data_IF_610574232511
#
_entry.id   IF_610574232511
#
_cell.length_a   1.000
_cell.length_b   1.000
_cell.length_c   1.000
_cell.angle_alpha   90.00
_cell.angle_beta   90.00
_cell.angle_gamma   90.00
#
_symmetry.space_group_name_H-M   'P 1'
#
loop_
_entity.id
_entity.type
_entity.pdbx_description
1 polymer ?
#
# COMPACT_ATOMS: atom_id res chain seq x y z
N UNK A 1 -9.39 -23.33 40.28
CA UNK A 1 -9.79 -24.64 38.97
C UNK A 1 -10.35 -23.72 37.67
N UNK A 2 -9.07 -23.81 36.97
CA UNK A 2 -9.13 -22.93 35.59
C UNK A 2 -10.29 -23.56 34.81
N UNK A 3 -11.26 -22.69 33.88
CA UNK A 3 -10.66 -22.92 32.40
C UNK A 3 -10.23 -21.80 31.75
N UNK A 4 -9.71 -22.30 30.27
CA UNK A 4 -9.98 -21.58 29.27
C UNK A 4 -8.48 -21.64 28.14
N UNK A 5 -8.30 -22.89 27.94
CA UNK A 5 -7.04 -23.73 26.67
C UNK A 5 -7.14 -23.30 25.42
N UNK A 6 -7.08 -22.08 24.66
CA UNK A 6 -7.57 -21.54 23.66
C UNK A 6 -7.03 -20.81 22.47
N UNK A 7 -5.29 -20.61 22.69
CA UNK A 7 -4.33 -20.43 21.57
C UNK A 7 -4.21 -20.79 20.40
N UNK A 8 -5.11 -20.23 19.07
CA UNK A 8 -4.62 -20.17 18.06
C UNK A 8 -3.79 -19.73 17.61
N UNK A 9 -2.68 -20.77 17.07
CA UNK A 9 -1.18 -19.99 16.65
C UNK A 9 -1.62 -20.21 14.81
N UNK A 10 -1.52 -18.35 15.24
CA UNK A 10 -1.12 -17.96 13.71
C UNK A 10 0.03 -17.03 13.67
N UNK A 11 1.38 -17.81 13.30
CA UNK A 11 2.92 -17.39 12.85
C UNK A 11 2.70 -16.02 12.47
N UNK A 12 2.67 -14.72 12.33
CA UNK A 12 2.81 -14.04 12.10
C UNK A 12 4.26 -13.20 12.36
N UNK A 13 5.83 -13.69 11.55
CA UNK A 13 6.84 -13.51 12.16
C UNK A 13 6.97 -12.31 10.58
N UNK A 14 7.75 -11.25 11.39
CA UNK A 14 9.12 -10.46 11.56
C UNK A 14 8.55 -8.76 11.85
N UNK A 15 8.51 -9.01 13.34
CA UNK A 15 8.56 -7.65 13.89
C UNK A 15 10.24 -6.61 14.37
N UNK A 16 10.29 -5.95 14.16
CA UNK A 16 11.09 -5.05 14.61
C UNK A 16 10.22 -3.81 14.68
N UNK A 17 10.25 -3.89 16.45
CA UNK A 17 9.79 -2.39 17.04
C UNK A 17 10.98 -1.36 17.09
N UNK A 18 10.41 -0.48 16.59
CA UNK A 18 11.13 1.15 16.91
C UNK A 18 10.99 2.07 16.90
N UNK A 19 10.88 2.38 18.20
CA UNK A 19 9.77 3.37 19.20
C UNK A 19 10.10 5.12 18.81
N UNK A 20 10.58 5.04 17.62
CA UNK A 20 11.15 6.25 16.71
C UNK A 20 10.04 6.54 15.55
N UNK A 21 9.77 4.92 15.19
CA UNK A 21 8.77 4.98 13.70
C UNK A 21 7.38 5.25 14.27
N UNK A 22 6.54 6.31 14.27
CA UNK A 22 5.24 6.43 14.70
C UNK A 22 4.25 6.04 13.60
N UNK A 23 4.67 5.09 12.46
CA UNK A 23 3.29 4.20 11.99
C UNK A 23 3.80 2.90 11.65
N UNK A 24 2.70 2.31 10.64
CA UNK A 24 3.35 0.56 10.40
C UNK A 24 2.98 0.42 8.97
N UNK A 25 3.64 -0.45 8.75
CA UNK A 25 3.30 -0.73 7.48
C UNK A 25 2.67 -2.80 7.62
N UNK A 26 1.72 -2.51 7.04
CA UNK A 26 0.69 -4.06 7.19
C UNK A 26 0.64 -4.39 5.21
N UNK A 27 1.22 -5.90 6.45
CA UNK A 27 0.65 -6.74 4.65
C UNK A 27 -0.20 -7.59 4.56
N UNK A 28 -1.20 -7.50 3.92
CA UNK A 28 -2.24 -8.77 3.80
C UNK A 28 -1.87 -9.61 2.67
N UNK A 29 -0.87 -11.06 3.35
CA UNK A 29 -0.39 -11.72 2.16
C UNK A 29 -1.84 -12.09 1.71
N UNK A 30 -2.91 -12.35 0.92
CA UNK A 30 -3.72 -13.28 0.32
C UNK A 30 -3.50 -14.25 -0.33
N UNK A 31 -3.34 -15.46 0.57
CA UNK A 31 -2.87 -16.72 -0.56
C UNK A 31 -3.03 -17.80 -1.08
N UNK A 32 -4.61 -17.04 -1.54
CA UNK A 32 -5.61 -18.18 -1.92
C UNK A 32 -5.67 -17.81 -3.40
N UNK A 33 -5.85 -16.44 -4.40
CA UNK A 33 -6.11 -16.31 -5.54
C UNK A 33 -5.39 -15.81 -6.32
N UNK A 34 -4.46 -14.48 -5.75
CA UNK A 34 -3.63 -13.86 -6.44
C UNK A 34 -2.27 -13.30 -6.12
N UNK A 35 -0.68 -13.76 -6.85
CA UNK A 35 0.09 -12.74 -6.03
C UNK A 35 0.63 -11.96 -5.96
N UNK A 36 -0.45 -10.98 -5.70
CA UNK A 36 -0.51 -9.59 -5.63
C UNK A 36 0.14 -9.23 -3.69
N UNK A 37 0.90 -8.30 -3.85
CA UNK A 37 1.04 -7.58 -2.46
C UNK A 37 -0.09 -6.57 -2.17
N UNK A 38 -0.64 -6.60 -1.39
CA UNK A 38 -1.56 -5.80 -0.78
C UNK A 38 -1.26 -5.63 0.53
N UNK A 39 -0.37 -4.43 0.40
CA UNK A 39 0.38 -3.52 1.62
C UNK A 39 -0.23 -2.15 1.66
N UNK A 40 -0.42 -1.64 3.02
CA UNK A 40 -0.71 -0.29 3.55
C UNK A 40 -0.19 -0.14 4.76
N UNK A 41 0.19 1.26 4.98
CA UNK A 41 0.26 2.20 6.13
C UNK A 41 -1.24 2.30 6.93
N UNK A 42 -0.54 1.92 8.70
CA UNK A 42 -1.63 2.49 9.53
C UNK A 42 -1.15 3.33 10.19
N UNK A 43 -1.45 4.69 10.49
CA UNK A 43 -1.75 5.65 11.54
C UNK A 43 -1.03 6.74 10.87
N UNK A 44 -1.50 6.97 9.12
CA UNK A 44 -1.95 8.21 8.77
C UNK A 44 -2.67 9.45 9.29
N UNK A 45 -3.86 8.71 9.79
CA UNK A 45 -4.67 10.07 10.43
C UNK A 45 -4.70 10.62 11.48
N UNK A 46 -3.43 10.71 11.78
CA UNK A 46 -2.76 11.66 12.89
C UNK A 46 -2.11 12.59 11.93
N UNK A 47 -2.09 12.60 10.69
CA UNK A 47 -1.84 13.67 10.38
C UNK A 47 -2.78 14.46 9.45
N UNK A 48 -3.79 13.87 9.33
CA UNK A 48 -5.24 13.97 8.71
C UNK A 48 -5.32 13.35 7.22
N UNK A 49 -4.05 12.81 7.16
CA UNK A 49 -4.11 11.86 5.75
C UNK A 49 -4.56 10.38 5.06
N UNK A 50 -5.28 9.93 4.30
CA UNK A 50 -5.42 8.77 4.19
C UNK A 50 -4.39 7.42 4.44
N UNK A 51 -4.57 6.76 4.52
CA UNK A 51 -3.42 5.49 4.40
C UNK A 51 -2.97 5.37 3.15
N UNK A 52 -1.93 4.90 2.96
CA UNK A 52 -1.61 4.62 1.36
C UNK A 52 -0.95 3.34 1.20
N UNK A 53 -1.75 2.75 -0.05
CA UNK A 53 -1.55 1.43 -0.25
C UNK A 53 -0.78 1.00 -1.51
N UNK A 54 -0.43 0.03 -2.01
CA UNK A 54 0.14 -0.61 -2.58
C UNK A 54 -0.59 -2.10 -3.17
N UNK A 55 -1.03 -1.85 -4.39
CA UNK A 55 -1.42 -3.47 -4.26
C UNK A 55 -0.59 -4.26 -5.75
N UNK A 56 0.86 -4.42 -6.15
CA UNK A 56 1.54 -4.90 -6.87
C UNK A 56 2.38 -5.95 -6.28
N UNK A 57 3.09 -7.02 -6.98
CA UNK A 57 4.08 -7.50 -6.94
C UNK A 57 5.46 -6.67 -6.76
N UNK A 58 6.01 -6.43 -6.18
CA UNK A 58 6.93 -5.78 -5.78
C UNK A 58 7.82 -6.41 -5.00
N UNK A 59 9.17 -6.21 -4.95
CA UNK A 59 10.16 -6.45 -4.37
C UNK A 59 9.96 -6.17 -2.43
N UNK A 60 9.72 -6.70 -1.20
CA UNK A 60 9.59 -5.97 0.05
C UNK A 60 10.27 -4.55 0.05
N UNK A 61 11.47 -4.19 -0.12
CA UNK A 61 12.35 -3.13 -0.19
C UNK A 61 11.44 -1.97 -0.54
N UNK A 62 11.48 -2.31 -2.02
CA UNK A 62 10.79 -1.11 -3.17
C UNK A 62 9.77 -0.82 -2.28
N UNK A 63 8.44 -1.47 -1.73
CA UNK A 63 7.03 -1.10 -1.50
C UNK A 63 7.70 -0.13 -0.16
N UNK A 64 8.28 -0.71 0.70
CA UNK A 64 8.71 0.01 2.27
C UNK A 64 9.46 1.19 1.79
N UNK A 65 10.27 0.93 0.63
CA UNK A 65 10.76 2.45 0.39
C UNK A 65 9.51 3.55 -0.10
N UNK A 66 9.23 2.86 -1.46
CA UNK A 66 7.76 4.31 -1.56
C UNK A 66 6.98 4.33 -0.45
N UNK A 67 6.65 3.82 0.30
CA UNK A 67 5.44 4.30 1.42
C UNK A 67 6.41 4.94 2.48
N UNK A 68 7.76 4.56 3.10
CA UNK A 68 8.58 5.45 3.91
C UNK A 68 8.92 6.87 3.25
N UNK A 69 8.81 6.86 1.95
CA UNK A 69 9.16 8.10 1.36
C UNK A 69 7.85 9.31 1.20
N UNK A 70 6.83 8.37 1.06
CA UNK A 70 5.66 9.01 1.11
C UNK A 70 5.25 9.51 2.04
N UNK A 71 5.29 8.57 3.22
CA UNK A 71 5.18 9.30 4.82
C UNK A 71 6.16 10.33 5.23
N UNK A 72 7.00 10.59 5.08
CA UNK A 72 7.93 11.17 5.42
C UNK A 72 7.66 12.52 5.00
N UNK A 73 7.47 12.60 3.69
CA UNK A 73 6.46 14.03 2.80
C UNK A 73 5.58 14.61 3.45
N UNK A 74 4.18 13.31 4.31
CA UNK A 74 3.62 13.84 4.74
C UNK A 74 3.62 14.78 6.18
N UNK A 75 4.44 13.80 6.93
CA UNK A 75 5.56 14.44 8.31
C UNK A 75 6.05 15.41 7.89
N UNK A 76 6.50 15.83 7.00
CA UNK A 76 7.30 17.12 6.88
C UNK A 76 5.76 18.12 6.14
N UNK A 77 4.63 17.96 6.01
CA UNK A 77 3.52 18.84 6.08
C UNK A 77 2.79 18.74 4.40
N UNK A 78 3.06 17.93 3.46
CA UNK A 78 2.77 17.60 2.30
C UNK A 78 1.48 16.73 2.48
N UNK A 79 0.31 17.76 1.90
CA UNK A 79 -0.85 16.75 1.62
C UNK A 79 -1.24 16.11 0.18
N UNK A 80 -1.27 14.85 -0.15
CA UNK A 80 -1.30 14.16 -1.28
C UNK A 80 -2.86 13.97 -1.51
N UNK A 81 -3.72 13.91 -2.40
CA UNK A 81 -4.77 13.96 -3.20
C UNK A 81 -4.99 12.86 -4.59
N UNK A 82 -6.58 12.28 -5.11
CA UNK A 82 -6.26 11.52 -5.78
C UNK A 82 -5.76 12.25 -7.33
N UNK A 83 -5.22 11.59 -8.41
CA UNK A 83 -5.03 12.63 -9.23
C UNK A 83 -3.33 13.03 -9.17
N UNK A 84 -2.61 13.15 -8.14
CA UNK A 84 -1.01 13.73 -7.49
C UNK A 84 -0.39 12.82 -8.35
N UNK A 85 0.21 13.27 -9.43
CA UNK A 85 1.69 12.72 -9.73
C UNK A 85 2.82 12.96 -8.95
N UNK A 86 3.63 11.74 -8.22
CA UNK A 86 4.69 11.97 -7.52
C UNK A 86 5.47 11.31 -8.86
N UNK A 87 6.78 12.05 -8.89
CA UNK A 87 7.96 11.94 -9.70
C UNK A 87 9.72 11.85 -9.17
N UNK A 88 9.60 12.42 -8.07
CA UNK A 88 10.92 12.17 -7.12
C UNK A 88 11.15 10.98 -6.48
N UNK A 89 10.10 9.95 -6.22
CA UNK A 89 10.48 8.11 -5.53
C UNK A 89 11.28 7.57 -6.52
N UNK A 90 10.89 7.39 -7.96
CA UNK A 90 11.37 6.17 -8.30
C UNK A 90 11.92 7.48 -10.12
N UNK A 91 13.72 7.33 -10.30
CA UNK A 91 14.09 7.67 -11.40
C UNK A 91 13.33 7.60 -12.51
N UNK A 92 12.55 8.57 -13.09
CA UNK A 92 11.60 8.67 -14.74
C UNK A 92 10.47 7.40 -14.26
N UNK A 93 10.25 7.60 -13.61
CA UNK A 93 8.80 6.91 -13.55
C UNK A 93 8.03 7.17 -12.70
N UNK A 94 6.55 8.00 -13.34
CA UNK A 94 5.89 9.00 -12.51
C UNK A 94 4.64 7.78 -11.95
N UNK A 95 4.76 8.18 -10.54
CA UNK A 95 3.64 7.54 -9.62
C UNK A 95 2.88 8.03 -9.54
N UNK A 96 1.22 7.86 -9.77
CA UNK A 96 0.28 8.40 -9.61
C UNK A 96 -0.46 7.98 -8.22
N UNK A 97 -1.23 8.74 -7.63
CA UNK A 97 -2.12 8.47 -6.31
C UNK A 97 -3.49 8.57 -7.06
N UNK A 98 -3.90 7.08 -6.48
CA UNK A 98 -5.62 7.42 -7.08
C UNK A 98 -6.36 7.36 -5.51
N UNK A 99 -7.37 8.09 -5.42
CA UNK A 99 -8.50 7.05 -4.08
C UNK A 99 -9.11 5.84 -4.54
N UNK A 100 -9.30 5.23 -3.57
CA UNK A 100 -10.01 3.74 -3.27
C UNK A 100 -10.55 3.49 -2.22
N UNK A 101 -11.41 2.34 -2.05
CA UNK A 101 -11.54 1.84 -0.50
C UNK A 101 -11.22 0.69 0.16
N UNK A 102 -11.14 0.94 1.06
CA UNK A 102 -10.15 -0.76 1.57
C UNK A 102 -10.85 -1.03 2.75
N UNK A 103 -11.66 -1.60 2.88
CA UNK A 103 -12.47 -2.32 4.44
C UNK A 103 -13.54 -0.84 4.64
N UNK A 104 -13.87 -0.62 3.40
CA UNK A 104 -15.06 0.72 4.05
C UNK A 104 -14.38 1.80 4.34
N UNK A 105 -12.71 2.40 4.28
CA UNK A 105 -12.33 3.63 4.30
C UNK A 105 -11.46 3.77 3.16
N UNK A 106 -11.55 5.23 2.65
CA UNK A 106 -10.35 5.78 1.78
C UNK A 106 -9.14 5.68 1.65
N UNK A 107 -8.49 5.06 1.12
CA UNK A 107 -6.71 5.11 0.48
C UNK A 107 -6.12 5.78 -0.10
N UNK A 108 -4.86 5.95 -0.47
CA UNK A 108 -4.30 6.58 -1.68
C UNK A 108 -3.46 5.34 -2.37
N UNK A 109 -3.98 4.85 -3.18
CA UNK A 109 -3.39 3.68 -3.83
C UNK A 109 -2.01 4.57 -4.89
N UNK A 110 -0.87 4.06 -4.63
CA UNK A 110 0.30 4.42 -5.23
C UNK A 110 0.31 3.61 -6.33
N UNK A 111 -0.03 3.88 -7.77
CA UNK A 111 -0.43 3.43 -8.92
C UNK A 111 1.05 4.20 -9.54
N UNK A 112 1.84 2.40 -10.38
CA UNK A 112 2.97 2.68 -10.76
C UNK A 112 2.91 2.40 -12.04
N UNK A 113 3.11 2.80 -13.10
CA UNK A 113 3.13 2.38 -14.81
C UNK A 113 3.86 1.38 -14.80
N UNK A 114 3.70 0.68 -16.02
CA UNK A 114 4.41 -0.79 -16.37
C UNK A 114 5.78 0.08 -17.08
N UNK A 115 6.49 -1.17 -17.84
CA UNK A 115 7.97 -0.57 -18.11
C UNK A 115 7.76 0.24 -19.44
N UNK A 116 6.55 0.14 -20.12
CA UNK A 116 6.42 1.50 -21.43
C UNK A 116 5.65 2.62 -20.42
N UNK A 117 5.14 3.21 -19.79
CA UNK A 117 5.23 4.18 -18.95
C UNK A 117 3.63 4.34 -18.46
N UNK A 118 2.94 3.30 -19.36
CA UNK A 118 1.44 3.04 -19.43
C UNK A 118 0.44 2.60 -17.85
N UNK A 119 -0.21 3.54 -18.00
CA UNK A 119 -1.18 3.36 -16.41
C UNK A 119 -1.89 1.85 -16.65
N UNK A 120 -2.68 1.70 -15.22
CA UNK A 120 -4.06 0.73 -15.62
C UNK A 120 -4.97 0.66 -16.63
N UNK A 121 -5.22 2.00 -17.01
CA UNK A 121 -6.57 2.08 -17.66
C UNK A 121 -5.66 1.95 -19.75
N UNK A 122 -4.94 2.35 -19.15
CA UNK A 122 -4.48 1.55 -20.99
C UNK A 122 -4.40 0.41 -21.44
N UNK A 123 -4.94 0.28 -22.53
CA UNK A 123 -5.24 -1.11 -23.46
C UNK A 123 -3.85 -1.76 -23.13
N UNK A 124 -3.39 -1.17 -23.25
CA UNK A 124 -1.76 -1.99 -23.67
C UNK A 124 -0.86 -2.52 -22.54
N UNK A 125 -1.14 -1.64 -21.63
CA UNK A 125 -0.90 -1.77 -20.48
C UNK A 125 -1.04 -3.46 -19.84
N UNK A 126 0.61 -3.90 -19.25
CA UNK A 126 1.24 -5.29 -18.84
C UNK A 126 0.05 -5.38 -17.97
N UNK A 127 -0.54 -6.85 -17.95
CA UNK A 127 -1.25 -7.58 -17.25
C UNK A 127 -0.98 -7.36 -15.73
N UNK A 128 -0.07 -7.38 -15.03
CA UNK A 128 0.31 -7.58 -13.72
C UNK A 128 0.03 -5.95 -13.29
N UNK A 129 0.14 -4.50 -14.14
CA UNK A 129 0.44 -3.54 -13.66
C UNK A 129 -1.18 -2.90 -13.74
N UNK A 130 -2.29 -4.12 -14.53
CA UNK A 130 -3.86 -3.41 -14.65
C UNK A 130 -4.16 -4.03 -13.52
N UNK A 131 -3.86 -4.37 -12.77
CA UNK A 131 -4.35 -5.82 -11.51
C UNK A 131 -4.30 -4.75 -10.02
N UNK A 132 -3.84 -3.33 -10.68
CA UNK A 132 -3.58 -2.28 -9.56
C UNK A 132 -4.72 -1.63 -9.49
N UNK A 133 -6.12 -1.23 -10.65
CA UNK A 133 -7.16 -0.77 -11.00
C UNK A 133 -7.96 -1.78 -10.40
N UNK A 134 -8.12 -3.04 -10.04
CA UNK A 134 -9.41 -3.61 -9.39
C UNK A 134 -9.27 -3.79 -8.18
N UNK A 135 -10.61 -3.23 -8.13
CA UNK A 135 -11.66 -3.30 -6.42
C UNK A 135 -11.45 -5.13 -6.11
N UNK A 136 -10.63 -5.11 -5.85
CA UNK A 136 -10.19 -6.71 -4.83
C UNK A 136 -10.63 -6.99 -3.85
N UNK A 137 -10.29 -5.43 -3.26
CA UNK A 137 -10.27 -5.83 -1.65
C UNK A 137 -11.75 -4.67 -0.96
N UNK A 138 -12.74 -3.90 -2.01
CA UNK A 138 -13.68 -3.31 -1.31
C UNK A 138 -14.38 -4.64 -1.14
N UNK A 139 -14.87 -4.51 0.17
CA UNK A 139 -16.48 -5.10 0.77
C UNK A 139 -17.50 -4.14 0.03
N UNK A 140 -18.41 -5.04 -0.22
CA UNK A 140 -19.77 -4.83 -0.99
C UNK A 140 -21.21 -4.23 0.00
#
# INVERSE_FOLDING_TARGET
MEPGNGGRNSMSGLWKWNKKERYKIICDITEKEFPLNNVHTEGMNRYQHPEFQVILKLPPALIHYLLKELMKKVADGKQFQSGDLVEDLLPHVPIRLDTYQMYGQEVLRVIIPDKRGRFPEDEKCDFWFKLQAAHIFEKE
#
